data_IF_949903069213
#
_entry.id   IF_949903069213
#
_cell.length_a   1.000
_cell.length_b   1.000
_cell.length_c   1.000
_cell.angle_alpha   90.00
_cell.angle_beta   90.00
_cell.angle_gamma   90.00
#
_symmetry.space_group_name_H-M   'P 1'
#
loop_
_entity.id
_entity.type
_entity.pdbx_description
1 polymer ?
#
# COMPACT_ATOMS: atom_id res chain seq x y z
N UNK A 1 -6.34 -38.67 60.81
CA UNK A 1 -6.71 -37.05 60.21
C UNK A 1 -5.34 -37.45 59.39
N UNK A 2 -6.32 -37.22 58.05
CA UNK A 2 -5.33 -37.28 56.90
C UNK A 2 -4.96 -35.65 56.08
N UNK A 3 -3.85 -35.30 56.15
CA UNK A 3 -3.65 -34.13 55.40
C UNK A 3 -4.18 -34.35 53.93
N UNK A 4 -4.12 -32.72 53.59
CA UNK A 4 -5.02 -32.47 52.00
C UNK A 4 -3.64 -32.54 51.34
N UNK A 5 -3.66 -32.83 50.12
CA UNK A 5 -2.39 -32.60 48.99
C UNK A 5 -2.33 -31.66 48.49
N UNK A 6 -1.41 -30.93 48.47
CA UNK A 6 -0.68 -29.48 48.48
C UNK A 6 -1.43 -29.71 46.57
N UNK A 7 -2.03 -28.65 45.79
CA UNK A 7 -1.84 -28.73 44.34
C UNK A 7 -0.92 -28.04 44.14
N UNK A 8 0.43 -27.86 43.18
CA UNK A 8 1.23 -27.70 42.96
C UNK A 8 0.29 -27.08 41.49
N UNK A 9 -0.03 -25.45 41.69
CA UNK A 9 -0.32 -24.79 40.68
C UNK A 9 1.04 -25.00 39.49
N UNK A 10 1.28 -25.42 38.60
CA UNK A 10 1.82 -25.01 37.55
C UNK A 10 1.49 -24.06 36.81
N UNK A 11 2.45 -22.53 37.40
CA UNK A 11 2.02 -21.71 36.07
C UNK A 11 2.56 -22.13 34.96
N UNK A 12 2.04 -22.67 34.00
CA UNK A 12 2.00 -21.99 32.90
C UNK A 12 2.73 -21.03 32.05
N UNK A 13 3.82 -20.85 32.10
CA UNK A 13 4.60 -19.69 31.78
C UNK A 13 4.19 -19.41 30.40
N UNK A 14 3.26 -18.28 29.80
CA UNK A 14 2.81 -18.22 28.98
C UNK A 14 4.12 -16.98 28.43
N UNK A 15 4.64 -17.51 27.68
CA UNK A 15 5.92 -16.96 26.81
C UNK A 15 5.50 -15.31 26.38
N UNK A 16 6.25 -14.64 27.31
CA UNK A 16 6.49 -13.50 27.23
C UNK A 16 6.10 -12.92 25.77
N UNK A 17 5.20 -12.37 24.70
CA UNK A 17 5.61 -12.18 23.03
C UNK A 17 6.48 -11.06 23.17
N UNK A 18 7.62 -11.50 22.93
CA UNK A 18 8.93 -10.43 22.67
C UNK A 18 8.12 -9.61 21.28
N UNK A 19 8.53 -8.39 22.02
CA UNK A 19 7.98 -7.28 20.67
C UNK A 19 8.82 -7.31 19.42
N UNK A 20 8.18 -7.30 18.39
CA UNK A 20 9.24 -6.72 17.54
C UNK A 20 10.04 -5.44 17.11
N UNK A 21 11.31 -5.35 16.91
CA UNK A 21 12.28 -4.30 16.84
C UNK A 21 11.97 -4.16 15.65
N UNK A 22 12.18 -2.73 15.45
CA UNK A 22 12.24 -2.27 14.18
C UNK A 22 13.62 -1.82 14.03
N UNK A 23 14.30 -2.18 12.93
CA UNK A 23 15.40 -1.49 12.49
C UNK A 23 15.34 -0.20 10.98
N UNK A 24 15.84 1.02 11.46
CA UNK A 24 15.66 2.51 10.94
C UNK A 24 17.37 2.84 10.50
N UNK A 25 17.19 2.82 8.96
CA UNK A 25 18.23 3.25 8.03
C UNK A 25 17.62 4.79 7.75
N UNK A 26 18.25 6.11 9.18
CA UNK A 26 18.03 6.91 9.65
C UNK A 26 19.00 8.31 8.80
N UNK A 27 20.36 7.40 8.66
CA UNK A 27 21.62 8.61 8.73
C UNK A 27 22.32 8.12 6.81
N UNK A 28 22.19 6.94 6.07
CA UNK A 28 22.25 6.69 5.25
C UNK A 28 21.77 7.69 4.15
N UNK A 29 22.18 7.35 2.88
CA UNK A 29 21.50 8.12 1.57
C UNK A 29 20.33 7.24 1.36
N UNK A 30 19.28 7.74 0.93
CA UNK A 30 17.66 7.69 0.80
C UNK A 30 18.07 5.72 -0.09
N UNK A 31 17.32 4.75 0.15
CA UNK A 31 17.40 3.70 -0.75
C UNK A 31 16.74 4.01 -1.98
N UNK A 32 16.07 4.88 -2.20
CA UNK A 32 15.79 5.83 -3.79
C UNK A 32 14.60 6.83 -3.46
N UNK A 33 14.32 7.38 -4.50
CA UNK A 33 13.49 8.56 -4.49
C UNK A 33 12.89 8.52 -5.60
N UNK A 34 11.11 7.93 -5.23
CA UNK A 34 10.16 7.97 -6.10
C UNK A 34 9.41 9.04 -6.68
N UNK A 35 8.67 9.10 -7.98
CA UNK A 35 8.36 10.20 -8.69
C UNK A 35 6.87 11.03 -7.07
N UNK A 36 7.43 12.49 -7.07
CA UNK A 36 5.98 13.06 -6.80
C UNK A 36 4.51 12.56 -7.00
N UNK A 37 4.52 12.16 -8.04
CA UNK A 37 3.29 11.80 -8.96
C UNK A 37 3.28 9.81 -8.47
N UNK A 38 4.06 9.59 -7.65
CA UNK A 38 4.31 7.96 -7.73
C UNK A 38 2.80 7.17 -7.34
N UNK A 39 1.97 7.56 -6.64
CA UNK A 39 0.78 6.94 -6.50
C UNK A 39 -0.17 7.69 -7.37
N UNK A 40 -0.33 6.87 -8.42
CA UNK A 40 -1.34 7.44 -9.64
C UNK A 40 -2.37 6.98 -9.95
N UNK A 41 -3.03 7.08 -11.43
CA UNK A 41 -4.62 6.06 -11.35
C UNK A 41 -4.92 5.95 -12.98
N UNK A 42 -5.89 4.88 -12.75
CA UNK A 42 -6.77 5.33 -14.07
C UNK A 42 -7.84 5.49 -13.79
N UNK A 43 -8.53 5.44 -15.19
CA UNK A 43 -10.00 5.33 -15.84
C UNK A 43 -10.18 4.31 -16.34
N UNK A 44 -11.28 4.24 -16.24
CA UNK A 44 -11.86 2.99 -17.12
C UNK A 44 -12.27 3.08 -18.47
N UNK A 45 -11.05 2.57 -19.34
CA UNK A 45 -11.72 3.27 -21.04
C UNK A 45 -12.95 2.77 -21.29
N UNK A 46 -13.61 1.86 -20.66
CA UNK A 46 -15.32 1.77 -20.79
C UNK A 46 -16.07 2.32 -21.24
N UNK A 47 -15.95 3.29 -19.73
CA UNK A 47 -16.78 4.53 -19.71
C UNK A 47 -16.68 5.59 -20.90
N UNK A 48 -15.39 5.79 -21.30
CA UNK A 48 -15.84 6.19 -23.08
C UNK A 48 -17.01 5.68 -23.79
N UNK A 49 -17.30 4.86 -24.06
CA UNK A 49 -18.54 4.03 -24.51
C UNK A 49 -19.91 4.75 -24.21
N UNK A 50 -20.26 5.40 -22.97
CA UNK A 50 -20.90 5.73 -22.30
C UNK A 50 -21.54 6.99 -22.69
N UNK A 51 -22.27 7.43 -23.92
CA UNK A 51 -23.11 8.51 -23.71
C UNK A 51 -22.76 10.08 -23.22
N UNK A 52 -22.92 9.49 -21.82
CA UNK A 52 -23.25 10.36 -20.62
C UNK A 52 -21.74 10.57 -20.40
N UNK A 53 -20.47 10.19 -20.57
CA UNK A 53 -19.44 9.57 -20.47
C UNK A 53 -18.26 11.23 -19.41
N UNK A 54 -18.83 12.05 -20.13
CA UNK A 54 -18.12 14.03 -19.78
C UNK A 54 -19.08 14.22 -18.91
N UNK A 55 -20.23 14.08 -18.68
CA UNK A 55 -21.11 14.70 -17.45
C UNK A 55 -20.76 13.98 -16.09
N UNK A 56 -20.28 12.43 -15.99
CA UNK A 56 -19.42 11.89 -15.43
C UNK A 56 -18.64 11.99 -14.52
N UNK A 57 -17.86 12.85 -15.21
CA UNK A 57 -16.24 13.42 -14.68
C UNK A 57 -16.62 14.38 -14.76
N UNK A 58 -17.72 15.91 -14.61
CA UNK A 58 -17.66 16.75 -14.21
C UNK A 58 -18.60 16.79 -12.78
N UNK A 59 -18.74 15.57 -12.17
CA UNK A 59 -19.89 15.52 -10.99
C UNK A 59 -18.50 15.46 -9.85
N UNK A 60 -19.48 16.69 -9.08
CA UNK A 60 -18.62 17.49 -7.92
C UNK A 60 -17.88 16.60 -7.04
N UNK A 61 -18.29 15.32 -6.28
CA UNK A 61 -17.85 14.26 -5.62
C UNK A 61 -16.78 13.64 -5.85
N UNK A 62 -16.70 13.30 -7.52
CA UNK A 62 -15.64 12.75 -8.15
C UNK A 62 -14.55 13.48 -8.16
N UNK A 63 -14.95 15.01 -8.96
CA UNK A 63 -13.75 15.54 -9.05
C UNK A 63 -13.00 16.02 -7.23
N UNK A 64 -13.68 16.18 -6.26
CA UNK A 64 -13.41 16.43 -5.20
C UNK A 64 -12.23 15.48 -4.40
N UNK A 65 -12.71 13.98 -4.70
CA UNK A 65 -12.07 12.94 -4.41
C UNK A 65 -10.65 12.76 -5.69
N UNK A 66 -11.15 12.97 -6.25
CA UNK A 66 -9.71 13.18 -7.49
C UNK A 66 -8.83 14.37 -7.31
N UNK A 67 -8.89 15.48 -7.19
CA UNK A 67 -8.49 16.20 -6.29
C UNK A 67 -7.63 15.77 -4.96
N UNK A 68 -7.65 15.39 -3.98
CA UNK A 68 -7.26 14.41 -2.70
C UNK A 68 -6.49 13.67 -3.10
N UNK A 69 -6.10 12.56 -4.24
CA UNK A 69 -5.32 12.22 -4.27
C UNK A 69 -3.84 12.48 -5.37
N UNK A 70 -4.24 13.79 -5.81
CA UNK A 70 -3.31 14.78 -6.46
C UNK A 70 -1.99 15.08 -5.84
N UNK A 71 -1.02 15.08 -6.34
CA UNK A 71 -0.45 15.19 -7.61
C UNK A 71 -0.08 13.62 -7.79
N UNK A 72 -0.90 13.44 -9.20
CA UNK A 72 -0.87 12.37 -9.99
C UNK A 72 -1.01 12.37 -11.42
N UNK A 73 -0.37 11.32 -12.31
CA UNK A 73 -0.62 11.09 -13.40
C UNK A 73 -1.80 10.26 -13.49
N UNK A 74 -3.05 10.68 -14.46
CA UNK A 74 -4.44 10.06 -15.00
C UNK A 74 -4.05 9.34 -16.53
N UNK A 75 -4.22 7.92 -16.51
CA UNK A 75 -4.23 6.72 -17.57
C UNK A 75 -5.53 6.77 -17.87
N UNK A 76 -5.85 6.15 -19.52
CA UNK A 76 -7.08 5.57 -19.66
C UNK A 76 -6.27 3.63 -19.64
N UNK A 77 -7.58 2.78 -18.83
CA UNK A 77 -6.64 1.84 -18.49
C UNK A 77 -8.18 0.75 -18.82
N UNK A 78 -7.75 -0.94 -18.15
CA UNK A 78 -8.79 -1.49 -18.56
C UNK A 78 -8.92 -2.95 -19.63
N UNK A 79 -9.40 -3.93 -19.18
CA UNK A 79 -9.72 -5.00 -20.89
C UNK A 79 -9.10 -4.60 -21.78
N UNK A 80 -10.11 -3.13 -22.30
CA UNK A 80 -10.09 -2.68 -23.93
C UNK A 80 -8.43 -2.39 -23.82
N UNK A 81 -8.30 -2.09 -23.18
CA UNK A 81 -6.15 -1.54 -23.27
C UNK A 81 -5.16 -2.76 -22.53
N UNK A 82 -5.72 -3.58 -22.49
CA UNK A 82 -4.55 -4.54 -21.93
C UNK A 82 -4.17 -5.44 -23.26
N UNK A 83 -2.57 -6.26 -23.12
CA UNK A 83 -2.19 -7.12 -22.49
C UNK A 83 -0.81 -6.86 -22.46
N UNK A 84 0.00 -6.95 -21.20
CA UNK A 84 0.97 -7.85 -21.05
C UNK A 84 0.74 -8.83 -19.45
N UNK A 85 1.19 -9.82 -19.16
CA UNK A 85 0.90 -10.88 -18.11
C UNK A 85 2.39 -11.40 -18.08
N UNK A 86 3.09 -11.22 -17.00
CA UNK A 86 4.32 -11.71 -16.39
C UNK A 86 4.10 -12.87 -15.38
N UNK A 87 4.19 -14.53 -15.72
CA UNK A 87 4.15 -15.42 -15.01
C UNK A 87 5.56 -15.52 -14.71
N UNK A 88 5.56 -15.54 -13.69
CA UNK A 88 7.13 -15.69 -12.87
C UNK A 88 7.68 -17.40 -12.86
N UNK A 89 6.39 -17.78 -13.01
CA UNK A 89 6.67 -19.63 -12.53
C UNK A 89 7.16 -20.56 -13.89
N UNK A 90 7.74 -19.66 -14.87
CA UNK A 90 7.83 -20.73 -16.65
C UNK A 90 9.19 -20.27 -16.64
N UNK A 91 9.92 -20.42 -18.00
CA UNK A 91 10.59 -20.48 -18.63
C UNK A 91 10.44 -18.84 -19.42
N UNK A 92 11.54 -18.41 -19.97
CA UNK A 92 11.33 -16.91 -19.69
C UNK A 92 9.36 -16.72 -20.93
N UNK A 93 8.57 -15.48 -20.14
CA UNK A 93 7.75 -15.93 -21.00
C UNK A 93 7.57 -15.14 -22.28
N UNK A 94 6.75 -15.69 -23.39
CA UNK A 94 6.42 -14.27 -24.54
C UNK A 94 6.32 -13.04 -24.37
N UNK A 95 5.85 -12.21 -23.18
CA UNK A 95 5.88 -10.84 -22.76
C UNK A 95 7.15 -10.63 -22.62
N UNK A 96 7.88 -11.20 -21.75
CA UNK A 96 9.16 -10.75 -21.59
C UNK A 96 10.52 -10.70 -23.21
N UNK A 97 10.00 -11.52 -23.45
CA UNK A 97 10.45 -11.85 -24.99
C UNK A 97 10.29 -10.58 -25.59
N UNK A 98 8.88 -10.31 -25.95
CA UNK A 98 8.45 -8.84 -26.49
C UNK A 98 8.46 -7.61 -26.15
N UNK A 99 8.99 -7.20 -24.66
CA UNK A 99 9.54 -6.40 -23.61
C UNK A 99 10.76 -6.01 -24.45
N UNK A 100 11.69 -7.03 -24.06
CA UNK A 100 12.94 -7.40 -24.34
C UNK A 100 13.54 -6.78 -25.35
N UNK A 101 13.03 -7.44 -27.01
CA UNK A 101 12.99 -7.00 -28.25
C UNK A 101 12.40 -5.26 -28.55
N UNK A 102 11.08 -5.05 -27.76
CA UNK A 102 10.75 -4.01 -28.01
C UNK A 102 12.25 -2.58 -27.24
N UNK A 103 12.69 -2.72 -26.02
CA UNK A 103 13.22 -2.07 -25.80
C UNK A 103 14.76 -1.76 -26.34
N UNK A 104 15.08 -3.39 -26.84
CA UNK A 104 16.32 -2.94 -27.69
C UNK A 104 16.16 -2.36 -29.00
N UNK A 105 15.30 -2.44 -29.63
CA UNK A 105 14.65 -1.44 -30.92
C UNK A 105 14.68 -0.01 -30.68
N UNK A 106 13.64 0.31 -29.64
CA UNK A 106 12.71 1.56 -29.47
C UNK A 106 12.86 2.25 -28.18
N UNK A 107 13.75 1.51 -27.14
CA UNK A 107 14.07 2.13 -25.96
C UNK A 107 14.84 3.86 -25.68
N UNK A 108 14.74 4.07 -26.35
CA UNK A 108 15.82 5.48 -26.19
C UNK A 108 15.26 6.61 -26.40
N UNK A 109 13.72 6.29 -27.32
CA UNK A 109 12.90 7.18 -27.80
C UNK A 109 11.86 7.42 -26.48
N UNK A 110 11.28 6.37 -25.37
CA UNK A 110 10.34 6.61 -24.47
C UNK A 110 11.03 7.15 -23.44
N UNK A 111 10.15 7.83 -22.40
CA UNK A 111 10.70 8.20 -21.25
C UNK A 111 10.81 7.47 -20.39
N UNK A 112 9.91 6.68 -19.82
CA UNK A 112 9.57 5.45 -18.96
C UNK A 112 8.68 4.15 -19.72
N UNK A 113 9.43 3.29 -19.06
CA UNK A 113 8.94 1.81 -19.46
C UNK A 113 7.56 1.37 -18.61
N UNK A 114 6.65 1.31 -18.98
CA UNK A 114 4.99 0.99 -18.60
C UNK A 114 4.90 -0.91 -18.96
N UNK A 115 4.69 -1.41 -17.36
CA UNK A 115 3.89 -2.91 -17.37
C UNK A 115 2.89 -2.85 -16.35
N UNK A 116 2.32 -3.91 -16.73
CA UNK A 116 1.11 -4.61 -15.65
C UNK A 116 1.21 -5.69 -14.75
N UNK A 117 0.59 -5.56 -13.60
CA UNK A 117 0.15 -6.38 -12.83
C UNK A 117 -1.01 -6.87 -12.13
N UNK A 118 -1.12 -7.91 -11.68
CA UNK A 118 -2.44 -8.28 -11.04
C UNK A 118 -1.93 -9.58 -10.03
N UNK A 119 -2.36 -10.10 -8.74
CA UNK A 119 -1.83 -11.08 -8.47
C UNK A 119 -2.32 -12.29 -8.87
N UNK A 120 -3.93 -11.85 -8.65
CA UNK A 120 -4.50 -13.49 -8.68
C UNK A 120 -6.18 -13.23 -9.76
N UNK A 121 -7.08 -13.97 -10.19
CA UNK A 121 -7.99 -14.11 -11.36
C UNK A 121 -8.57 -13.95 -10.53
N UNK A 122 -9.70 -12.60 -10.91
CA UNK A 122 -10.59 -12.23 -10.25
C UNK A 122 -11.88 -13.39 -10.15
N UNK A 123 -11.73 -14.16 -10.99
CA UNK A 123 -13.22 -15.40 -10.69
C UNK A 123 -13.01 -16.42 -9.65
N UNK A 124 -11.60 -16.77 -9.14
CA UNK A 124 -11.06 -17.67 -8.76
C UNK A 124 -10.65 -17.32 -7.46
N UNK A 125 -10.30 -16.20 -7.46
CA UNK A 125 -9.30 -15.80 -5.85
C UNK A 125 -10.75 -15.59 -4.75
N UNK A 126 -9.39 -16.31 -3.94
CA UNK A 126 -10.88 -16.65 -2.08
C UNK A 126 -9.58 -15.77 -1.37
N UNK A 127 -10.09 -15.41 0.15
CA UNK A 127 -10.07 -14.44 1.27
C UNK A 127 -8.45 -14.93 1.36
N UNK A 128 -8.10 -15.98 1.38
CA UNK A 128 -6.71 -16.58 1.84
C UNK A 128 -5.91 -16.01 1.15
N UNK A 129 -6.14 -15.99 -0.53
CA UNK A 129 -4.84 -15.28 -1.43
C UNK A 129 -4.81 -13.20 -1.30
N UNK A 130 -5.61 -13.33 -0.46
CA UNK A 130 -5.42 -11.94 -0.04
C UNK A 130 -4.84 -11.16 0.78
N UNK A 131 -4.61 -12.49 1.69
CA UNK A 131 -3.60 -12.20 2.91
C UNK A 131 -2.35 -13.30 2.98
N UNK A 132 -2.50 -13.88 2.08
CA UNK A 132 -1.10 -14.93 1.70
C UNK A 132 -0.02 -13.87 1.39
N UNK A 133 1.24 -14.23 2.20
CA UNK A 133 2.44 -13.46 2.00
C UNK A 133 3.26 -13.79 0.61
N UNK A 134 3.21 -15.81 0.17
CA UNK A 134 2.94 -16.26 -0.57
C UNK A 134 2.63 -15.22 -2.16
N UNK A 135 1.58 -14.93 -1.84
CA UNK A 135 0.86 -14.35 -3.13
C UNK A 135 1.21 -12.85 -3.25
N UNK A 136 1.77 -12.15 -1.84
CA UNK A 136 2.03 -10.53 -1.84
C UNK A 136 3.59 -10.78 -2.43
N UNK A 137 4.17 -11.94 -2.02
CA UNK A 137 5.71 -11.85 -2.83
C UNK A 137 5.84 -12.17 -4.23
N UNK A 138 5.00 -12.67 -5.10
CA UNK A 138 5.02 -12.65 -6.32
C UNK A 138 5.30 -11.24 -7.03
N UNK A 139 4.79 -10.30 -6.73
CA UNK A 139 4.78 -8.79 -7.07
C UNK A 139 6.27 -8.89 -7.19
N UNK A 140 7.02 -9.02 -5.57
CA UNK A 140 8.15 -8.67 -5.36
C UNK A 140 9.37 -9.20 -6.66
N UNK A 141 9.10 -10.49 -7.05
CA UNK A 141 9.62 -11.29 -8.07
C UNK A 141 9.42 -10.55 -9.25
N UNK A 142 8.18 -10.37 -9.55
CA UNK A 142 7.91 -9.91 -10.97
C UNK A 142 8.50 -8.16 -11.00
N UNK A 143 8.59 -7.07 -10.34
CA UNK A 143 9.26 -6.04 -9.89
C UNK A 143 10.88 -6.28 -10.43
N UNK A 144 11.82 -7.57 -9.82
CA UNK A 144 12.84 -7.66 -10.26
C UNK A 144 13.07 -8.31 -11.48
N UNK A 145 12.50 -9.17 -11.95
CA UNK A 145 12.81 -9.78 -13.86
C UNK A 145 12.61 -7.87 -14.17
N UNK A 146 11.13 -7.32 -14.37
CA UNK A 146 11.07 -6.67 -15.16
C UNK A 146 12.52 -5.62 -14.88
N UNK A 147 13.12 -5.21 -13.97
CA UNK A 147 14.00 -4.06 -13.70
C UNK A 147 15.40 -4.91 -13.95
N UNK A 148 15.53 -6.28 -14.06
CA UNK A 148 16.43 -6.83 -14.75
C UNK A 148 16.44 -6.89 -16.32
N UNK A 149 15.70 -7.09 -16.90
CA UNK A 149 15.59 -6.77 -17.96
C UNK A 149 15.31 -5.16 -18.45
N UNK A 150 14.98 -4.33 -18.04
CA UNK A 150 14.70 -2.74 -18.21
C UNK A 150 16.50 -2.78 -18.14
N UNK A 151 17.59 -3.29 -16.90
CA UNK A 151 18.72 -2.68 -16.71
C UNK A 151 20.04 -3.48 -18.14
N UNK A 152 19.12 -5.04 -18.59
CA UNK A 152 20.09 -5.16 -19.39
C UNK A 152 20.09 -4.87 -20.96
N UNK A 153 18.55 -3.99 -21.14
CA UNK A 153 18.26 -3.80 -22.61
C UNK A 153 18.52 -1.91 -22.54
N UNK A 154 18.09 -1.39 -21.69
CA UNK A 154 18.06 0.55 -21.41
C UNK A 154 18.21 0.83 -20.20
N UNK A 155 19.65 0.79 -19.79
CA UNK A 155 20.42 1.04 -18.19
C UNK A 155 19.61 2.26 -17.83
N UNK A 156 19.17 2.55 -16.75
CA UNK A 156 18.73 3.92 -16.20
C UNK A 156 17.28 4.40 -16.57
N UNK A 157 16.77 3.39 -17.12
CA UNK A 157 15.59 4.27 -17.70
C UNK A 157 14.59 3.61 -16.88
N UNK A 158 13.21 4.79 -16.57
CA UNK A 158 12.78 4.74 -15.51
C UNK A 158 11.24 3.83 -15.80
N UNK A 159 11.15 2.80 -14.72
CA UNK A 159 10.11 1.78 -14.75
C UNK A 159 8.78 2.10 -14.18
N UNK A 160 7.51 2.29 -14.65
CA UNK A 160 6.09 2.04 -13.96
C UNK A 160 5.43 1.39 -14.13
N UNK A 161 4.95 1.01 -13.29
CA UNK A 161 3.35 0.47 -13.07
C UNK A 161 2.19 0.93 -14.06
N UNK A 162 2.57 0.61 -14.84
CA UNK A 162 1.50 1.71 -15.65
C UNK A 162 -0.37 1.13 -15.37
N UNK A 163 -0.82 0.17 -14.88
CA UNK A 163 -1.77 -0.37 -14.90
C UNK A 163 -1.96 -1.24 -13.79
N UNK A 164 -2.40 -1.48 -12.67
CA UNK A 164 -2.24 -2.14 -11.34
C UNK A 164 -3.17 -2.61 -10.30
N UNK A 165 -3.60 -3.61 -9.81
CA UNK A 165 -4.44 -3.64 -8.73
C UNK A 165 -4.53 -4.84 -7.85
N UNK A 166 -5.25 -5.17 -7.59
CA UNK A 166 -5.58 -7.08 -6.37
C UNK A 166 -5.68 -8.13 -7.77
N UNK A 167 -6.48 -7.92 -8.65
CA UNK A 167 -7.31 -9.08 -9.41
C UNK A 167 -7.77 -8.49 -10.37
N UNK A 168 -7.12 -9.24 -11.74
CA UNK A 168 -7.52 -8.99 -13.21
C UNK A 168 -8.85 -9.41 -13.28
N UNK A 169 -9.66 -9.03 -14.39
CA UNK A 169 -10.77 -9.59 -15.30
C UNK A 169 -12.02 -8.84 -14.06
N UNK A 170 -11.55 -7.12 -14.12
CA UNK A 170 -12.40 -6.63 -12.86
C UNK A 170 -12.65 -6.51 -11.81
N UNK A 171 -11.90 -7.05 -10.98
CA UNK A 171 -11.41 -7.48 -9.40
C UNK A 171 -12.31 -8.94 -9.28
N UNK A 172 -11.79 -9.12 -7.90
CA UNK A 172 -12.52 -10.43 -7.35
C UNK A 172 -13.67 -9.77 -6.60
N UNK A 173 -15.20 -10.44 -7.38
CA UNK A 173 -16.17 -9.58 -6.17
C UNK A 173 -16.35 -9.98 -4.73
N UNK A 174 -16.58 -8.97 -4.41
CA UNK A 174 -16.86 -8.96 -2.36
C UNK A 174 -15.37 -8.92 -1.82
N UNK A 175 -14.39 -8.84 -2.57
CA UNK A 175 -12.87 -8.72 -1.94
C UNK A 175 -12.50 -7.56 -2.31
N UNK A 176 -11.92 -7.10 -3.78
CA UNK A 176 -11.12 -6.01 -4.31
C UNK A 176 -12.47 -4.51 -3.88
N UNK A 177 -13.14 -4.84 -3.37
CA UNK A 177 -14.20 -3.77 -2.86
C UNK A 177 -13.80 -2.87 -1.52
N UNK A 178 -13.24 -4.05 -0.38
CA UNK A 178 -13.50 -3.70 0.89
C UNK A 178 -12.18 -4.14 1.13
N UNK A 179 -12.16 -3.63 2.94
CA UNK A 179 -10.85 -3.33 3.55
C UNK A 179 -10.00 -4.60 3.34
N UNK A 180 -10.40 -5.76 3.08
CA UNK A 180 -9.66 -6.60 2.79
C UNK A 180 -8.62 -6.12 1.52
N UNK A 181 -8.77 -5.70 0.44
CA UNK A 181 -8.37 -5.17 -0.49
C UNK A 181 -7.24 -4.19 -0.34
N UNK A 182 -6.81 -3.86 0.84
CA UNK A 182 -5.49 -2.74 1.56
C UNK A 182 -4.56 -3.09 1.54
N UNK A 183 -4.43 -4.83 2.19
CA UNK A 183 -3.24 -5.36 1.86
C UNK A 183 -2.58 -5.80 0.97
N UNK A 184 -2.98 -6.00 -0.11
CA UNK A 184 -2.26 -6.27 -1.50
C UNK A 184 -2.19 -4.84 -1.80
N UNK A 185 -3.08 -3.88 -1.97
CA UNK A 185 -2.55 -2.64 -1.95
C UNK A 185 -1.38 -1.87 -1.23
N UNK A 186 -1.47 -1.61 0.07
CA UNK A 186 -0.40 -1.18 1.02
C UNK A 186 0.88 -1.51 0.44
N UNK A 187 0.77 -3.14 0.50
CA UNK A 187 2.14 -3.33 0.45
C UNK A 187 2.70 -3.32 -1.51
N UNK A 188 2.03 -3.46 -2.46
CA UNK A 188 2.20 -3.10 -3.49
C UNK A 188 3.26 -1.65 -3.68
N UNK A 189 2.86 -0.73 -3.10
CA UNK A 189 3.19 0.81 -2.87
C UNK A 189 4.34 0.42 -2.05
N UNK A 190 4.39 -0.07 -0.69
CA UNK A 190 6.12 -0.63 -0.28
C UNK A 190 6.65 -1.00 -1.26
N UNK A 191 6.69 -2.39 -1.81
CA UNK A 191 7.66 -3.39 -2.95
C UNK A 191 7.81 -1.99 -3.70
N UNK A 192 6.83 -1.44 -4.33
CA UNK A 192 7.11 -0.95 -5.67
C UNK A 192 8.24 0.16 -5.52
N UNK A 193 7.97 0.97 -3.98
CA UNK A 193 9.01 1.89 -3.70
C UNK A 193 10.20 1.84 -3.44
N UNK A 194 10.23 0.28 -2.77
CA UNK A 194 12.04 -0.14 -2.04
C UNK A 194 12.68 -1.27 -3.17
N UNK A 195 12.01 -1.62 -4.23
CA UNK A 195 12.38 -2.26 -5.49
C UNK A 195 12.66 -0.72 -6.81
N UNK A 196 12.02 0.27 -6.28
CA UNK A 196 13.08 1.20 -7.44
C UNK A 196 11.85 1.80 -8.79
N UNK A 197 10.30 0.91 -8.34
CA UNK A 197 9.65 1.20 -9.31
C UNK A 197 9.17 2.93 -9.10
N UNK A 198 9.04 3.98 -10.17
CA UNK A 198 9.04 5.61 -9.97
C UNK A 198 7.69 5.57 -9.88
N UNK A 199 6.15 5.24 -10.95
CA UNK A 199 5.15 5.56 -10.42
C UNK A 199 4.21 3.93 -10.34
N UNK A 200 3.08 4.41 -9.95
CA UNK A 200 2.03 3.03 -9.79
C UNK A 200 0.90 3.95 -10.07
N UNK A 201 0.13 3.06 -11.43
CA UNK A 201 -1.18 3.25 -11.79
C UNK A 201 -2.07 2.61 -10.95
N UNK A 202 -3.07 2.98 -9.97
CA UNK A 202 -4.30 2.13 -9.52
C UNK A 202 -5.07 2.20 -10.59
N UNK A 203 -5.48 0.50 -11.29
CA UNK A 203 -6.83 0.34 -11.77
C UNK A 203 -7.71 0.01 -10.57
N UNK A 204 -8.63 0.74 -10.49
CA UNK A 204 -9.01 1.59 -11.56
C UNK A 204 -9.61 3.19 -10.12
N UNK A 205 -9.22 4.29 -10.60
CA UNK A 205 -10.22 5.47 -9.16
C UNK A 205 -11.43 5.29 -9.57
N UNK A 206 -12.25 5.27 -10.57
CA UNK A 206 -13.60 5.16 -11.09
C UNK A 206 -14.18 4.25 -12.16
N UNK A 207 -14.95 3.50 -12.29
CA UNK A 207 -14.86 2.48 -13.28
C UNK A 207 -15.53 1.48 -12.88
N UNK A 208 -15.90 0.05 -14.00
CA UNK A 208 -16.31 -0.84 -13.96
C UNK A 208 -15.56 -1.93 -12.95
N UNK A 209 -16.41 -3.22 -12.60
CA UNK A 209 -15.32 -4.00 -11.51
C UNK A 209 -15.75 -3.86 -10.52
N UNK A 210 -14.87 -4.19 -9.51
CA UNK A 210 -14.92 -4.27 -7.97
C UNK A 210 -13.68 -3.55 -7.89
N UNK A 211 -12.70 -3.48 -8.47
CA UNK A 211 -11.15 -3.06 -7.54
C UNK A 211 -11.02 -1.37 -7.62
N UNK A 212 -12.29 -0.69 -7.98
CA UNK A 212 -12.64 0.81 -7.97
C UNK A 212 -12.05 1.18 -6.79
N UNK A 213 -11.63 2.39 -6.99
CA UNK A 213 -11.63 2.92 -5.23
C UNK A 213 -12.74 4.07 -5.26
N UNK A 214 -13.61 4.15 -6.08
CA UNK A 214 -14.75 5.04 -5.97
C UNK A 214 -16.31 4.19 -6.71
N UNK A 215 -16.85 4.06 -5.92
CA UNK A 215 -18.04 2.67 -6.44
C UNK A 215 -19.12 3.95 -7.43
N UNK A 216 -19.64 3.05 -8.04
CA UNK A 216 -20.92 3.96 -9.11
C UNK A 216 -21.58 4.51 -8.12
N UNK A 217 -22.05 5.03 -6.91
CA UNK A 217 -22.94 5.86 -6.21
C UNK A 217 -21.91 7.03 -6.16
N UNK A 218 -21.05 6.95 -6.45
CA UNK A 218 -19.43 8.22 -6.03
C UNK A 218 -19.00 7.75 -4.61
N UNK A 219 -19.37 6.42 -3.81
CA UNK A 219 -18.92 6.31 -2.39
C UNK A 219 -17.13 5.37 -2.34
N UNK A 220 -16.65 6.70 -2.00
CA UNK A 220 -15.28 6.09 -1.57
C UNK A 220 -14.95 4.73 -0.74
N UNK A 221 -14.42 3.90 -1.25
CA UNK A 221 -14.24 2.02 -0.40
C UNK A 221 -13.22 2.66 -0.05
N UNK A 222 -12.36 1.65 1.01
CA UNK A 222 -11.19 1.37 2.16
C UNK A 222 -10.25 1.87 1.07
N UNK A 223 -9.65 1.59 0.20
CA UNK A 223 -8.73 1.75 -0.39
C UNK A 223 -8.31 3.01 -1.19
N UNK A 224 -9.34 3.89 -1.39
CA UNK A 224 -9.29 5.17 -1.36
C UNK A 224 -8.96 6.01 -0.40
N UNK A 225 -9.46 5.63 0.92
CA UNK A 225 -8.85 6.17 1.85
C UNK A 225 -7.56 5.83 2.48
N UNK A 226 -7.39 5.04 2.47
CA UNK A 226 -5.75 4.00 2.45
C UNK A 226 -5.20 5.06 1.30
N UNK A 227 -5.20 5.30 0.14
CA UNK A 227 -4.50 5.80 -0.80
C UNK A 227 -4.41 7.34 -0.65
N UNK A 228 -5.67 8.05 -0.08
CA UNK A 228 -5.44 9.41 0.89
C UNK A 228 -4.76 9.61 1.50
N UNK A 229 -4.61 8.22 2.59
CA UNK A 229 -3.17 8.63 3.96
C UNK A 229 -1.75 8.68 3.24
N UNK A 230 -1.88 7.63 2.33
CA UNK A 230 0.07 7.42 1.88
C UNK A 230 -0.57 9.12 1.09
N UNK A 231 -0.83 9.50 0.06
CA UNK A 231 -0.60 10.60 -0.03
C UNK A 231 0.04 12.09 0.90
N UNK A 232 -1.18 11.84 1.86
CA UNK A 232 -0.64 12.58 2.73
C UNK A 232 -0.03 12.64 3.65
N UNK A 233 0.65 11.54 4.16
CA UNK A 233 1.36 11.07 5.10
C UNK A 233 2.70 10.45 4.29
N UNK A 234 3.66 9.87 3.66
CA UNK A 234 4.51 9.32 2.45
C UNK A 234 5.33 10.13 1.68
N UNK A 235 6.57 10.18 2.17
CA UNK A 235 7.33 11.18 1.05
C UNK A 235 7.78 10.63 0.08
N UNK A 236 8.70 11.30 -0.77
CA UNK A 236 9.41 10.44 -2.18
C UNK A 236 10.20 9.94 -1.77
N UNK A 237 11.16 10.08 -0.75
CA UNK A 237 12.72 9.46 -0.15
C UNK A 237 12.04 8.15 0.26
N UNK A 238 12.37 7.34 -0.41
CA UNK A 238 12.42 5.58 0.40
C UNK A 238 13.42 5.59 1.13
N UNK A 239 13.54 4.60 2.76
CA UNK A 239 14.54 4.31 3.51
C UNK A 239 14.23 2.95 4.11
N UNK A 240 15.18 3.00 4.38
CA UNK A 240 15.51 1.22 4.87
C UNK A 240 14.89 1.02 6.08
N UNK A 241 14.16 -0.19 6.40
CA UNK A 241 14.12 -0.54 7.60
C UNK A 241 13.45 -2.03 7.78
N UNK A 242 14.02 -2.89 8.63
CA UNK A 242 13.64 -4.26 9.08
C UNK A 242 13.09 -4.23 10.43
N UNK A 243 12.59 -5.48 10.65
CA UNK A 243 11.36 -6.20 11.53
C UNK A 243 12.36 -7.31 12.14
N UNK A 244 13.15 -7.47 13.40
CA UNK A 244 13.90 -8.26 14.23
C UNK A 244 12.82 -8.65 14.75
N UNK A 245 12.85 -10.50 15.35
CA UNK A 245 12.09 -11.00 16.41
C UNK A 245 10.58 -11.27 15.90
N UNK A 246 10.26 -11.29 14.38
CA UNK A 246 8.62 -11.58 13.85
C UNK A 246 9.17 -11.96 12.48
N UNK A 247 8.17 -12.87 11.95
CA UNK A 247 8.36 -13.14 10.61
C UNK A 247 8.42 -11.65 9.63
N UNK A 248 9.28 -11.46 9.09
CA UNK A 248 8.88 -10.47 8.11
C UNK A 248 7.94 -10.35 7.01
N UNK A 249 7.49 -11.48 6.42
CA UNK A 249 6.74 -11.76 5.20
C UNK A 249 5.45 -11.87 5.80
N UNK A 250 4.66 -11.84 7.23
CA UNK A 250 3.74 -11.60 7.92
C UNK A 250 3.71 -10.57 8.49
N UNK A 251 4.17 -9.80 9.09
CA UNK A 251 4.95 -8.02 9.36
C UNK A 251 6.05 -7.87 9.05
N UNK A 252 5.20 -6.88 7.80
CA UNK A 252 5.64 -6.23 6.66
C UNK A 252 5.41 -4.52 6.86
N UNK A 253 6.48 -4.16 6.75
CA UNK A 253 7.02 -2.82 7.23
C UNK A 253 7.40 -2.14 6.18
N UNK A 254 7.55 -0.40 6.07
CA UNK A 254 8.10 0.35 4.85
C UNK A 254 8.18 1.78 5.68
N UNK A 255 9.22 2.47 5.22
CA UNK A 255 9.85 3.74 5.74
C UNK A 255 10.52 4.79 4.75
N UNK A 256 9.50 5.75 4.42
CA UNK A 256 10.03 6.88 3.68
C UNK A 256 10.46 7.90 5.14
N UNK A 257 11.02 9.15 4.35
CA UNK A 257 10.56 10.56 4.71
C UNK A 257 8.96 10.90 4.43
N UNK A 258 8.63 11.72 6.01
CA UNK A 258 7.65 11.77 6.02
C UNK A 258 7.15 12.71 5.05
N UNK A 259 5.90 13.04 4.41
CA UNK A 259 5.71 13.80 2.87
C UNK A 259 5.66 15.76 3.45
N UNK A 260 7.30 16.21 3.00
CA UNK A 260 7.04 17.76 3.18
C UNK A 260 6.20 18.36 2.76
N UNK A 261 4.72 19.00 2.35
CA UNK A 261 3.90 19.29 2.30
C UNK A 261 2.59 19.45 3.53
N UNK A 262 3.01 18.00 4.00
CA UNK A 262 1.89 17.58 4.79
C UNK A 262 2.57 19.42 6.08
N UNK A 263 0.78 19.85 6.15
CA UNK A 263 1.07 21.36 7.66
C UNK A 263 1.83 20.52 9.08
N UNK A 264 1.67 19.74 9.22
CA UNK A 264 2.23 19.44 10.46
C UNK A 264 3.52 19.37 11.04
N UNK A 265 3.77 18.18 9.89
CA UNK A 265 5.25 17.82 9.77
C UNK A 265 6.27 18.10 9.45
N UNK A 266 7.27 17.86 9.37
CA UNK A 266 8.94 18.65 9.41
C UNK A 266 9.76 18.35 8.52
N UNK A 267 10.70 18.56 7.91
CA UNK A 267 11.68 18.08 7.80
C UNK A 267 12.70 17.34 8.48
N UNK A 268 12.82 15.79 8.39
CA UNK A 268 13.50 14.83 9.09
C UNK A 268 12.40 14.34 9.67
N UNK A 269 10.93 14.78 9.94
CA UNK A 269 10.08 13.30 10.51
C UNK A 269 10.47 12.07 9.31
N UNK A 270 10.31 10.98 9.85
CA UNK A 270 9.60 9.63 8.52
C UNK A 270 8.01 8.85 9.19
N UNK A 271 7.84 8.86 8.04
CA UNK A 271 6.66 7.82 8.20
C UNK A 271 7.22 6.60 7.81
N UNK A 272 6.59 5.97 8.57
CA UNK A 272 6.68 4.41 8.75
C UNK A 272 5.06 3.52 8.56
N UNK A 273 4.95 2.72 7.55
CA UNK A 273 3.49 1.56 7.39
C UNK A 273 4.06 0.36 7.35
N UNK A 274 2.51 0.11 8.28
CA UNK A 274 2.84 -1.41 8.49
C UNK A 274 1.56 -2.54 8.10
N UNK A 275 1.94 -3.69 8.22
CA UNK A 275 0.88 -4.26 7.82
C UNK A 275 1.59 -5.76 8.45
N UNK A 276 -0.02 -6.36 9.38
CA UNK A 276 -0.13 -7.44 9.96
C UNK A 276 -1.00 -8.67 9.76
N UNK A 277 -0.34 -9.44 8.83
CA UNK A 277 -1.23 -10.38 8.22
C UNK A 277 -0.86 -11.77 9.16
N UNK A 278 -0.93 -11.94 10.53
CA UNK A 278 -0.96 -12.41 11.74
C UNK A 278 -2.59 -11.99 11.76
N UNK A 279 -3.23 -13.58 12.83
CA UNK A 279 -4.69 -13.54 13.06
C UNK A 279 -4.63 -12.98 14.34
N UNK A 280 -3.24 -12.24 15.35
CA UNK A 280 -3.46 -11.97 16.47
C UNK A 280 -2.91 -10.82 16.59
N UNK A 281 -2.79 -9.86 17.09
CA UNK A 281 -2.62 -8.21 17.55
C UNK A 281 -0.78 -8.61 17.81
N UNK A 282 0.11 -7.58 16.89
CA UNK A 282 1.34 -7.63 17.10
C UNK A 282 1.77 -6.23 17.80
N UNK A 283 3.33 -6.32 18.37
CA UNK A 283 4.03 -4.91 18.97
C UNK A 283 4.89 -4.43 18.19
N UNK A 284 5.40 -3.30 17.51
CA UNK A 284 6.15 -3.10 16.93
C UNK A 284 6.71 -2.02 17.99
N UNK A 285 8.38 -2.52 18.21
CA UNK A 285 9.34 -1.54 18.87
C UNK A 285 10.17 -0.70 18.31
N UNK A 286 9.74 1.02 18.53
CA UNK A 286 10.97 1.82 17.97
C UNK A 286 12.44 1.27 18.30
N UNK A 287 13.33 1.55 18.02
CA UNK A 287 14.68 1.54 18.17
C UNK A 287 15.13 2.33 19.18
N UNK A 288 15.85 2.04 20.43
CA UNK A 288 16.29 2.90 21.85
C UNK A 288 16.52 3.95 21.21
N UNK A 289 17.38 4.70 19.94
CA UNK A 289 17.28 6.24 19.67
C UNK A 289 16.34 6.95 19.72
N UNK A 290 15.24 6.42 18.95
CA UNK A 290 13.54 6.94 18.90
C UNK A 290 12.71 6.68 19.87
N UNK A 291 12.94 5.94 21.42
CA UNK A 291 12.11 5.86 22.48
C UNK A 291 11.54 7.04 22.78
N UNK A 292 12.12 7.66 22.81
CA UNK A 292 11.75 9.30 23.51
C UNK A 292 10.62 10.01 22.62
N UNK A 293 10.57 9.80 21.19
CA UNK A 293 10.17 10.60 20.05
C UNK A 293 8.51 10.33 20.13
N UNK A 294 7.51 11.45 19.63
CA UNK A 294 6.39 11.75 19.82
C UNK A 294 6.43 11.12 18.38
N UNK A 295 5.03 10.06 18.89
CA UNK A 295 4.62 9.31 17.59
C UNK A 295 3.03 9.42 16.95
N UNK A 296 2.75 9.83 16.30
CA UNK A 296 1.43 10.16 15.68
C UNK A 296 1.16 9.15 14.96
N UNK A 297 -0.04 8.39 15.26
CA UNK A 297 -0.62 6.84 14.36
C UNK A 297 -1.59 6.96 13.81
N UNK A 298 -2.06 6.92 12.65
CA UNK A 298 -3.11 6.60 11.65
C UNK A 298 -2.93 4.91 11.80
N UNK A 299 -4.71 4.39 12.51
CA UNK A 299 -4.51 3.06 12.42
C UNK A 299 -5.62 3.25 11.45
N UNK A 300 -5.67 2.27 10.53
CA UNK A 300 -6.99 1.70 9.74
C UNK A 300 -7.62 0.70 10.19
N UNK A 301 -8.87 0.24 10.78
CA UNK A 301 -9.38 -0.77 11.11
C UNK A 301 -10.61 -0.81 9.95
N UNK A 302 -11.54 -2.10 9.84
CA UNK A 302 -12.54 -2.02 8.99
C UNK A 302 -13.69 -1.50 10.36
N UNK A 303 -14.99 -1.07 9.65
CA UNK A 303 -15.93 -0.13 10.08
C UNK A 303 -17.02 -1.22 9.99
N UNK A 304 -17.97 -1.75 10.95
CA UNK A 304 -18.75 -2.44 10.63
C UNK A 304 -18.72 -4.01 11.13
N UNK A 305 -19.85 -4.78 10.64
CA UNK A 305 -20.30 -6.00 11.28
C UNK A 305 -19.57 -6.77 10.19
N UNK A 306 -19.54 -6.74 9.32
CA UNK A 306 -18.39 -7.84 8.17
C UNK A 306 -17.01 -7.69 8.49
N UNK A 307 -16.23 -7.37 9.20
CA UNK A 307 -15.30 -7.06 9.58
C UNK A 307 -14.12 -6.79 8.27
N UNK A 308 -13.02 -7.76 8.37
CA UNK A 308 -12.20 -7.78 7.39
C UNK A 308 -12.96 -7.65 5.54
N UNK A 309 -14.00 -7.89 5.26
CA UNK A 309 -15.01 -7.97 4.75
C UNK A 309 -15.77 -6.29 4.02
N UNK A 310 -15.46 -5.52 5.27
CA UNK A 310 -16.35 -4.45 5.01
C UNK A 310 -15.67 -3.43 3.99
N UNK A 311 -16.97 -2.95 3.28
CA UNK A 311 -16.66 -1.94 2.39
C UNK A 311 -16.55 -0.20 3.21
N UNK A 312 -16.30 -0.11 4.81
CA UNK A 312 -16.36 0.76 5.34
C UNK A 312 -15.24 0.56 6.07
N UNK A 313 -14.34 1.76 6.37
CA UNK A 313 -13.16 1.98 7.08
C UNK A 313 -12.64 3.31 7.90
N UNK A 314 -12.32 2.80 9.02
CA UNK A 314 -12.19 3.76 10.20
C UNK A 314 -11.12 3.88 10.53
N UNK A 315 -10.66 5.68 10.97
CA UNK A 315 -8.94 5.72 10.97
C UNK A 315 -8.99 6.12 13.00
N UNK A 316 -8.37 5.46 13.20
CA UNK A 316 -8.17 5.84 14.81
C UNK A 316 -9.52 5.57 15.77
N UNK A 317 -10.38 4.46 15.22
CA UNK A 317 -11.88 4.41 15.46
C UNK A 317 -12.75 5.65 15.15
N UNK A 318 -12.60 6.41 14.75
CA UNK A 318 -13.55 7.10 14.16
C UNK A 318 -13.78 6.90 12.18
N UNK A 319 -15.51 6.69 11.87
CA UNK A 319 -15.71 6.18 10.58
C UNK A 319 -14.90 7.53 9.55
N UNK A 320 -14.41 6.67 8.00
CA UNK A 320 -13.77 7.68 7.09
C UNK A 320 -15.40 7.60 6.47
N UNK A 321 -15.53 9.05 6.22
CA UNK A 321 -16.63 9.59 5.19
C UNK A 321 -16.83 10.42 4.77
N UNK A 322 -16.76 11.75 3.38
CA UNK A 322 -16.89 12.74 2.96
C UNK A 322 -17.69 13.61 3.85
N UNK A 323 -17.32 14.50 4.59
CA UNK A 323 -18.45 15.49 5.03
C UNK A 323 -19.47 16.01 4.14
N UNK A 324 -19.26 16.14 2.61
CA UNK A 324 -20.10 16.87 1.61
C UNK A 324 -19.68 16.12 0.39
N UNK A 325 -20.31 16.42 -0.76
CA UNK A 325 -19.63 16.59 -2.34
C UNK A 325 -18.62 16.89 -2.19
N UNK A 326 -17.89 17.86 -1.38
CA UNK A 326 -16.86 19.02 -2.49
C UNK A 326 -15.91 19.01 -0.76
N UNK A 327 -15.89 18.28 -0.09
CA UNK A 327 -15.07 18.47 1.58
C UNK A 327 -14.81 16.68 1.77
N UNK A 328 -13.62 16.35 1.92
CA UNK A 328 -12.70 15.01 2.55
C UNK A 328 -12.86 15.71 4.22
N UNK A 329 -13.03 14.44 4.88
CA UNK A 329 -12.47 15.05 6.11
C UNK A 329 -11.49 15.10 6.63
N UNK A 330 -11.22 15.67 7.72
CA UNK A 330 -9.92 15.90 8.52
C UNK A 330 -9.13 14.23 8.75
N UNK A 331 -8.42 14.07 8.44
CA UNK A 331 -7.50 12.63 8.58
C UNK A 331 -7.08 12.79 10.71
N UNK A 332 -7.32 12.98 11.03
CA UNK A 332 -7.06 13.04 12.71
C UNK A 332 -5.81 11.79 13.18
N UNK A 333 -4.95 12.00 13.45
CA UNK A 333 -3.78 11.19 14.55
C UNK A 333 -5.01 10.77 15.45
N UNK A 334 -4.03 9.84 16.16
CA UNK A 334 -3.71 9.33 17.77
C UNK A 334 -2.29 9.67 18.27
N UNK A 335 -2.08 10.47 19.29
CA UNK A 335 -0.61 11.03 19.31
C UNK A 335 -0.34 9.95 20.66
N UNK A 336 0.79 8.92 20.39
CA UNK A 336 1.39 7.59 21.06
C UNK A 336 2.03 8.35 22.23
N UNK A 337 1.94 7.79 23.45
CA UNK A 337 3.06 8.69 24.49
C UNK A 337 4.30 7.97 24.19
N UNK A 338 5.66 8.75 24.44
CA UNK A 338 6.77 8.49 23.92
C UNK A 338 7.27 7.18 24.72
N UNK A 339 8.21 6.19 24.16
CA UNK A 339 8.28 5.30 24.43
C UNK A 339 7.31 3.60 24.61
N UNK A 340 5.68 4.17 23.91
CA UNK A 340 5.14 3.22 23.63
C UNK A 340 5.56 2.17 22.38
N UNK A 341 4.79 0.95 22.89
CA UNK A 341 5.06 0.18 21.55
C UNK A 341 3.88 0.34 20.37
N UNK A 342 4.04 0.15 19.31
CA UNK A 342 3.29 0.83 17.82
C UNK A 342 2.55 -0.77 18.12
N UNK A 343 0.69 -0.82 18.86
CA UNK A 343 0.40 -1.78 18.76
C UNK A 343 -0.75 -1.90 17.16
N UNK A 344 -0.97 -2.82 16.64
CA UNK A 344 -1.11 -3.86 15.39
C UNK A 344 -1.96 -4.56 15.23
N UNK A 345 -2.77 -4.37 15.39
CA UNK A 345 -3.76 -5.45 15.63
C UNK A 345 -4.17 -6.34 14.31
N UNK A 346 -4.77 -7.49 14.41
CA UNK A 346 -4.71 -9.04 13.60
C UNK A 346 -5.46 -8.52 12.44
N UNK A 347 -4.81 -8.48 11.32
CA UNK A 347 -5.17 -8.35 10.20
C UNK A 347 -5.76 -6.92 9.61
N UNK A 348 -4.51 -6.06 10.40
CA UNK A 348 -4.53 -4.57 10.00
C UNK A 348 -3.56 -4.05 9.30
N UNK A 349 -3.48 -2.57 9.16
CA UNK A 349 -2.29 -1.89 8.88
C UNK A 349 -2.61 -0.41 8.86
N UNK A 350 -1.74 0.89 8.91
CA UNK A 350 -1.86 1.61 9.25
C UNK A 350 -0.05 2.42 9.21
N UNK A 351 -0.32 4.28 9.73
CA UNK A 351 0.61 4.28 9.40
C UNK A 351 0.92 5.55 10.77
N UNK A 352 2.20 5.52 11.20
CA UNK A 352 3.40 6.07 12.19
C UNK A 352 4.10 7.00 11.69
N UNK A 353 3.59 8.22 12.17
CA UNK A 353 4.66 9.91 11.62
C UNK A 353 5.90 9.23 13.03
N UNK A 354 6.87 9.15 12.95
CA UNK A 354 8.01 9.92 13.93
C UNK A 354 8.62 11.22 13.76
N UNK A 355 7.96 12.33 15.06
CA UNK A 355 8.31 13.39 14.91
C UNK A 355 9.57 13.81 15.47
N UNK A 356 10.41 14.89 14.54
CA UNK A 356 11.37 15.29 15.36
C UNK A 356 12.70 13.58 15.16
N UNK A 357 12.48 12.86 14.24
CA UNK A 357 13.34 11.73 14.20
C UNK A 357 14.48 12.39 13.64
N UNK A 358 14.73 13.14 13.23
CA UNK A 358 16.08 14.10 12.66
C UNK A 358 16.67 13.02 11.44
N UNK A 359 16.26 12.81 10.76
CA UNK A 359 16.61 11.35 9.90
C UNK A 359 17.51 12.54 8.60
N UNK A 360 18.34 12.24 8.76
CA UNK A 360 19.50 12.75 7.88
C UNK A 360 19.57 12.74 6.28
N UNK A 361 18.62 11.50 6.19
CA UNK A 361 18.16 10.75 4.95
C UNK A 361 17.12 11.78 4.30
N UNK A 362 16.44 12.78 5.53
CA UNK A 362 15.37 13.75 5.10
C UNK A 362 15.19 14.91 5.08
N UNK A 363 16.53 15.34 5.19
CA UNK A 363 17.14 16.67 5.28
C UNK A 363 17.85 16.79 3.63
#
# INVERSE_FOLDING_TARGET
MLAPPLLLLLLLAVPLRQAAELQLGLRGSPRGTVSPAFLSLTLDASLARQPRFITLLSNPKLRTLARGLSPGFLRFGGTSTDFLIFDPHKDSTLEEEILSGFLKSGGKVIDSVTWHHYYVNGRSATREDFLSPAVLDTFATAVRDVLEIVAATVPGKKVWLGETSSAYGGGAPQLSNTYLAGFMWLDKLGLAARQGIDVVMRQVFFGAGSYHLVDANFEPLPDYWLSLLYKRLVGTRVLEVSVVGADARRLRVYLHCTNPQHPKYREGDVTLFALNLYNVSQTLQLPRQLWSKQVDQYLLLPHGKESILSRRVQLNGRLLQMVDEETLPTLHEAALAPGSALGLPAFSYGFYVIRKAKAIACI
#
